data_IF_942875552881
#
_entry.id   IF_942875552881
#
_cell.length_a   1.000
_cell.length_b   1.000
_cell.length_c   1.000
_cell.angle_alpha   90.00
_cell.angle_beta   90.00
_cell.angle_gamma   90.00
#
_symmetry.space_group_name_H-M   'P 1'
#
loop_
_entity.id
_entity.type
_entity.pdbx_description
1 polymer ?
#
# COMPACT_ATOMS: atom_id res chain seq x y z
N UNK A 1 11.04 3.31 -11.54
CA UNK A 1 10.26 4.57 -11.68
C UNK A 1 8.71 4.51 -10.61
N UNK A 2 8.02 5.74 -10.61
CA UNK A 2 7.38 5.62 -9.91
C UNK A 2 5.56 5.90 -10.45
N UNK A 3 4.66 5.02 -9.92
CA UNK A 3 3.27 4.90 -10.27
C UNK A 3 2.33 6.00 -9.90
N UNK A 4 1.51 6.69 -10.34
CA UNK A 4 0.19 6.99 -9.59
C UNK A 4 -1.14 6.90 -10.66
N UNK A 5 -2.12 7.65 -10.20
CA UNK A 5 -3.27 8.13 -10.89
C UNK A 5 -3.04 9.64 -10.79
N UNK A 6 -3.43 10.79 -11.63
CA UNK A 6 -3.24 12.12 -11.66
C UNK A 6 -4.82 12.59 -12.26
N UNK A 7 -4.67 14.08 -11.61
CA UNK A 7 -6.27 14.73 -12.31
C UNK A 7 -5.38 15.98 -12.47
N UNK A 8 -5.66 15.51 -13.98
CA UNK A 8 -4.79 17.14 -15.12
C UNK A 8 -5.88 18.91 -14.55
N UNK A 9 -5.27 19.51 -14.97
CA UNK A 9 -5.81 21.07 -15.04
C UNK A 9 -7.22 21.09 -15.97
N UNK A 10 -7.66 20.03 -16.30
CA UNK A 10 -9.00 19.77 -16.81
C UNK A 10 -9.74 18.67 -16.11
N UNK A 11 -9.36 18.15 -15.46
CA UNK A 11 -10.18 17.18 -14.06
C UNK A 11 -10.56 16.00 -14.58
N UNK A 12 -9.64 15.68 -15.82
CA UNK A 12 -9.10 14.38 -16.47
C UNK A 12 -8.44 13.62 -15.43
N UNK A 13 -8.51 12.18 -15.22
CA UNK A 13 -7.60 10.95 -14.62
C UNK A 13 -7.09 10.53 -15.56
N UNK A 14 -5.55 10.77 -15.34
CA UNK A 14 -4.62 9.64 -16.16
C UNK A 14 -3.89 8.61 -14.86
N UNK A 15 -4.22 8.08 -15.76
CA UNK A 15 -2.39 6.64 -14.95
C UNK A 15 -0.93 7.54 -15.16
N UNK A 16 -0.18 7.57 -14.73
CA UNK A 16 0.53 8.34 -14.57
C UNK A 16 2.02 7.57 -14.29
N UNK A 17 3.08 7.63 -14.90
CA UNK A 17 4.47 6.89 -14.61
C UNK A 17 5.76 7.84 -14.62
N UNK A 18 6.50 8.23 -14.14
CA UNK A 18 7.80 9.22 -13.94
C UNK A 18 8.99 8.31 -13.10
N UNK A 19 10.40 8.50 -13.39
CA UNK A 19 11.45 8.48 -12.81
C UNK A 19 11.72 10.03 -12.03
N UNK A 20 11.13 11.18 -12.75
CA UNK A 20 11.70 12.41 -12.54
C UNK A 20 10.33 13.12 -12.64
N UNK A 21 10.24 14.57 -11.95
CA UNK A 21 9.13 15.39 -11.13
C UNK A 21 8.80 15.85 -12.90
N UNK A 22 9.85 16.37 -13.85
CA UNK A 22 9.73 16.59 -14.62
C UNK A 22 9.69 16.31 -15.72
N UNK A 23 9.08 14.93 -15.80
CA UNK A 23 9.44 13.73 -16.82
C UNK A 23 8.13 12.85 -16.48
N UNK A 24 6.83 12.90 -16.62
CA UNK A 24 5.48 12.47 -15.93
C UNK A 24 5.15 11.85 -18.10
N UNK A 25 4.50 11.05 -17.85
CA UNK A 25 3.62 9.77 -18.96
C UNK A 25 2.74 9.92 -18.92
N UNK A 26 1.97 10.25 -19.11
CA UNK A 26 0.65 9.64 -19.42
C UNK A 26 0.10 7.95 -20.11
N UNK A 27 0.01 7.08 -18.93
CA UNK A 27 0.18 5.98 -19.46
C UNK A 27 -0.86 5.43 -20.78
N UNK A 28 -2.30 5.75 -20.47
CA UNK A 28 -3.56 5.95 -20.79
C UNK A 28 -3.32 6.91 -22.22
N UNK A 29 -2.45 7.69 -22.69
CA UNK A 29 -2.03 8.55 -23.57
C UNK A 29 -1.20 7.52 -24.87
N UNK A 30 0.01 6.98 -23.74
CA UNK A 30 0.84 5.89 -24.54
C UNK A 30 0.08 4.31 -24.85
N UNK A 31 -0.67 4.12 -24.32
CA UNK A 31 -1.13 2.91 -24.52
C UNK A 31 -2.60 3.16 -24.34
N UNK A 32 -3.55 3.23 -25.62
CA UNK A 32 -4.69 3.67 -25.62
C UNK A 32 -6.24 2.46 -25.08
N UNK A 33 -5.18 1.04 -25.03
CA UNK A 33 -5.94 0.22 -24.16
C UNK A 33 -6.27 0.20 -22.88
N UNK A 34 -5.49 0.97 -22.38
CA UNK A 34 -6.16 1.58 -20.79
C UNK A 34 -6.69 2.91 -20.55
N UNK A 35 -7.04 3.43 -21.44
CA UNK A 35 -8.25 4.46 -20.98
C UNK A 35 -9.07 3.96 -20.47
N UNK A 36 -10.01 4.34 -19.47
CA UNK A 36 -10.62 4.40 -18.16
C UNK A 36 -10.89 2.93 -17.89
N UNK A 37 -8.92 2.28 -18.03
CA UNK A 37 -8.98 1.24 -17.02
C UNK A 37 -8.40 1.75 -15.51
N UNK A 38 -7.59 0.91 -14.62
CA UNK A 38 -7.33 0.79 -13.60
C UNK A 38 -5.61 0.79 -13.59
N UNK A 39 -4.80 1.24 -12.77
CA UNK A 39 -3.25 1.11 -12.55
C UNK A 39 -3.11 -0.26 -12.70
N UNK A 40 -3.88 -1.26 -12.21
CA UNK A 40 -3.95 -2.70 -12.04
C UNK A 40 -3.94 -3.16 -12.81
N UNK A 41 -4.42 -2.44 -14.16
CA UNK A 41 -4.43 -3.23 -15.02
C UNK A 41 -3.43 -3.20 -16.62
N UNK A 42 -2.64 -2.22 -15.79
CA UNK A 42 -1.30 -1.55 -16.41
C UNK A 42 -0.52 -2.64 -16.08
N UNK A 43 -0.54 -2.85 -14.31
CA UNK A 43 0.13 -4.15 -13.73
C UNK A 43 0.23 -5.59 -14.34
N UNK A 44 -0.67 -5.79 -14.65
CA UNK A 44 -1.12 -7.15 -15.76
C UNK A 44 -1.15 -7.01 -16.67
N UNK A 45 -0.92 -6.30 -17.66
CA UNK A 45 -0.49 -5.76 -18.80
C UNK A 45 0.98 -6.45 -19.70
N UNK A 46 1.78 -5.86 -18.20
CA UNK A 46 3.48 -5.89 -18.03
C UNK A 46 3.82 -6.89 -17.23
N UNK A 47 2.37 -8.05 -16.75
CA UNK A 47 2.33 -9.12 -16.08
C UNK A 47 3.24 -9.09 -14.94
N UNK A 48 3.42 -7.85 -14.10
CA UNK A 48 3.63 -7.37 -13.13
C UNK A 48 5.44 -6.86 -12.86
N UNK A 49 5.93 -7.31 -14.06
CA UNK A 49 7.52 -7.04 -14.67
C UNK A 49 8.15 -5.45 -14.39
N UNK A 50 8.27 -4.79 -13.61
CA UNK A 50 8.65 -3.47 -13.18
C UNK A 50 9.77 -2.78 -14.53
N UNK A 51 10.63 -3.95 -14.84
CA UNK A 51 11.78 -3.88 -16.46
C UNK A 51 10.94 -3.63 -17.82
N UNK A 52 10.13 -4.47 -17.84
CA UNK A 52 8.67 -4.51 -18.90
C UNK A 52 8.15 -3.34 -18.91
N UNK A 53 7.65 -2.96 -17.66
CA UNK A 53 6.72 -1.76 -18.07
C UNK A 53 7.82 -0.37 -17.66
N UNK A 54 9.14 -0.27 -17.47
CA UNK A 54 9.89 0.93 -17.88
C UNK A 54 10.21 0.57 -19.70
N UNK A 55 10.91 -0.49 -19.84
CA UNK A 55 10.99 -0.68 -21.54
C UNK A 55 10.03 0.03 -22.02
N UNK A 56 8.88 -0.29 -22.09
CA UNK A 56 7.35 -0.12 -22.97
C UNK A 56 7.37 1.41 -22.71
N UNK A 57 7.21 2.30 -21.40
CA UNK A 57 7.10 3.33 -21.25
C UNK A 57 8.16 4.43 -21.96
N UNK A 58 9.91 3.92 -21.99
CA UNK A 58 10.68 4.48 -23.08
C UNK A 58 10.87 3.96 -24.45
N UNK A 59 10.31 3.03 -24.60
CA UNK A 59 10.05 3.15 -26.34
C UNK A 59 8.88 3.45 -26.94
N UNK A 60 7.98 3.96 -25.92
CA UNK A 60 6.85 4.69 -26.92
C UNK A 60 7.21 6.10 -26.80
N UNK A 61 6.52 6.99 -28.16
CA UNK A 61 6.34 8.02 -28.23
C UNK A 61 5.12 8.84 -27.59
N UNK A 62 5.62 9.67 -26.87
CA UNK A 62 4.52 10.26 -26.16
C UNK A 62 4.82 11.37 -25.60
N UNK A 63 3.57 12.40 -25.09
CA UNK A 63 4.03 13.63 -24.54
C UNK A 63 4.17 13.51 -23.30
N UNK A 64 5.16 14.60 -22.57
CA UNK A 64 5.94 14.72 -21.25
C UNK A 64 5.47 15.47 -20.50
N UNK A 65 4.67 15.39 -19.30
CA UNK A 65 3.84 16.28 -18.47
C UNK A 65 4.92 16.53 -17.45
N UNK A 66 4.58 17.17 -16.26
CA UNK A 66 5.14 17.68 -15.39
C UNK A 66 3.99 17.55 -14.00
N UNK A 67 4.84 16.54 -13.52
CA UNK A 67 3.90 16.24 -11.68
C UNK A 67 3.74 17.17 -10.93
N UNK A 68 3.94 18.33 -11.41
CA UNK A 68 3.46 19.47 -10.31
C UNK A 68 2.12 20.08 -10.71
N UNK A 69 1.69 20.28 -11.98
CA UNK A 69 0.74 20.58 -12.90
C UNK A 69 -0.54 19.55 -12.80
N UNK A 70 0.03 18.81 -11.91
CA UNK A 70 -1.50 17.63 -11.24
C UNK A 70 -1.62 17.64 -10.12
N UNK A 71 -2.61 17.03 -10.27
CA UNK A 71 -3.13 16.79 -8.71
C UNK A 71 -2.70 15.10 -8.78
N UNK A 72 -2.26 14.81 -8.03
CA UNK A 72 -1.61 13.53 -7.24
C UNK A 72 -2.87 12.77 -6.44
N UNK A 73 -3.41 11.80 -6.98
CA UNK A 73 -4.64 11.20 -6.24
C UNK A 73 -3.97 9.48 -6.30
N UNK A 74 -4.75 8.86 -5.31
CA UNK A 74 -4.23 7.19 -5.07
C UNK A 74 -3.96 6.89 -5.99
N UNK A 75 -2.71 5.50 -6.46
CA UNK A 75 -2.41 4.82 -7.02
C UNK A 75 -3.19 4.16 -7.43
N UNK A 76 -3.83 3.12 -6.52
CA UNK A 76 -5.00 1.86 -6.28
C UNK A 76 -6.03 2.40 -5.69
N UNK A 77 -7.24 3.20 -6.25
CA UNK A 77 -8.81 3.22 -6.19
C UNK A 77 -8.87 2.38 -5.44
N UNK A 78 -9.22 0.93 -5.77
CA UNK A 78 -9.62 -0.14 -5.44
C UNK A 78 -9.14 -1.60 -5.56
N UNK A 79 -8.66 -2.52 -4.57
CA UNK A 79 -7.91 -3.04 -4.47
C UNK A 79 -8.72 -3.97 -5.39
N UNK A 80 -7.93 -5.40 -6.16
CA UNK A 80 -9.05 -6.58 -6.49
C UNK A 80 -9.67 -7.10 -5.41
N UNK A 81 -9.14 -7.51 -4.21
CA UNK A 81 -9.44 -8.39 -3.03
C UNK A 81 -9.22 -7.41 -1.93
N UNK A 82 -9.14 -7.73 -0.67
CA UNK A 82 -9.48 -6.98 0.48
C UNK A 82 -8.05 -7.39 0.81
N UNK A 83 -7.13 -5.77 1.36
CA UNK A 83 -5.89 -5.91 1.73
C UNK A 83 -5.27 -6.79 3.08
N UNK A 84 -4.45 -7.65 2.70
CA UNK A 84 -4.23 -8.28 3.24
C UNK A 84 -3.31 -7.65 4.81
N UNK A 85 -3.47 -8.06 6.00
CA UNK A 85 -2.70 -7.51 6.86
C UNK A 85 -1.51 -7.74 7.72
N UNK A 86 -1.02 -7.72 8.67
CA UNK A 86 0.30 -8.06 9.63
C UNK A 86 0.27 -7.04 10.36
N UNK A 87 -1.00 -8.12 11.40
CA UNK A 87 -0.67 -7.39 13.12
C UNK A 87 0.85 -7.78 13.89
N UNK A 88 1.40 -6.61 14.40
CA UNK A 88 2.21 -6.74 15.49
C UNK A 88 3.82 -7.17 14.79
N UNK A 89 3.99 -6.58 13.85
CA UNK A 89 4.90 -7.13 13.04
C UNK A 89 6.81 -6.44 12.82
N UNK A 90 6.63 -5.27 13.62
CA UNK A 90 7.93 -4.59 14.13
C UNK A 90 8.01 -5.11 15.51
N UNK A 91 9.47 -4.99 15.60
CA UNK A 91 10.46 -5.38 16.97
C UNK A 91 9.83 -4.08 18.07
N UNK A 92 10.18 -2.61 17.60
CA UNK A 92 9.68 -1.46 18.20
C UNK A 92 8.06 -1.78 18.83
N UNK A 93 7.20 -2.13 18.08
CA UNK A 93 5.71 -2.16 18.61
C UNK A 93 5.42 -3.59 19.24
N UNK A 94 6.01 -4.98 19.15
CA UNK A 94 5.78 -5.52 20.05
C UNK A 94 6.16 -5.43 21.88
N UNK A 95 6.65 -4.38 22.25
CA UNK A 95 7.83 -3.91 23.24
C UNK A 95 5.96 -2.64 24.21
N UNK A 96 5.85 -2.26 22.91
CA UNK A 96 4.41 -1.20 23.10
C UNK A 96 3.26 -2.48 23.20
N UNK A 97 3.20 -3.08 22.61
CA UNK A 97 2.11 -3.31 22.40
C UNK A 97 1.86 -4.69 23.77
N UNK A 98 2.88 -5.30 24.69
CA UNK A 98 2.90 -5.87 25.55
C UNK A 98 2.08 -5.21 26.86
N UNK A 99 2.29 -3.50 26.72
CA UNK A 99 1.40 -3.42 27.93
C UNK A 99 0.43 -2.43 27.53
N UNK A 100 -0.27 -2.25 26.19
CA UNK A 100 -1.51 -2.16 25.87
C UNK A 100 -2.98 -2.73 25.44
N UNK A 101 -1.77 -4.21 24.96
CA UNK A 101 -2.74 -5.06 24.30
C UNK A 101 -3.03 -6.42 24.86
N UNK A 102 -2.78 -6.45 26.53
CA UNK A 102 -2.77 -7.44 27.30
C UNK A 102 -4.23 -7.82 26.77
N UNK A 103 -4.54 -8.87 26.37
CA UNK A 103 -6.56 -9.58 25.72
C UNK A 103 -6.28 -9.67 24.37
N UNK A 104 -5.79 -8.49 23.57
CA UNK A 104 -5.99 -8.46 22.38
C UNK A 104 -5.64 -9.91 21.46
N UNK A 105 -4.14 -9.89 21.64
CA UNK A 105 -3.07 -11.36 21.02
C UNK A 105 -2.78 -12.20 22.67
N UNK A 106 -3.82 -13.11 22.80
CA UNK A 106 -3.31 -14.16 23.99
C UNK A 106 -2.00 -14.71 23.52
N UNK A 107 -1.29 -14.53 25.01
CA UNK A 107 -0.06 -15.44 24.74
C UNK A 107 0.22 -16.70 24.27
N UNK A 108 -1.02 -17.31 23.79
CA UNK A 108 -1.19 -18.87 23.17
C UNK A 108 -1.31 -18.33 21.84
N UNK A 109 -1.03 -17.46 21.06
CA UNK A 109 -0.85 -17.34 19.46
C UNK A 109 0.40 -17.41 19.23
N UNK A 110 0.96 -18.30 18.83
CA UNK A 110 2.40 -19.29 17.86
C UNK A 110 2.70 -18.64 16.90
N UNK A 111 2.02 -17.79 16.09
CA UNK A 111 2.00 -17.35 14.34
C UNK A 111 1.60 -15.79 14.18
N UNK A 112 2.07 -15.77 13.01
CA UNK A 112 1.54 -14.72 12.46
C UNK A 112 0.32 -14.18 11.98
N UNK A 113 -0.07 -13.24 13.03
CA UNK A 113 -1.23 -12.67 13.24
C UNK A 113 -1.88 -11.95 11.96
N UNK A 114 -2.45 -12.16 10.77
CA UNK A 114 -2.97 -11.98 9.76
C UNK A 114 -4.74 -11.32 9.85
N UNK A 115 -4.97 -10.35 9.43
CA UNK A 115 -6.38 -9.50 9.17
C UNK A 115 -6.60 -8.79 7.89
N UNK A 116 -7.71 -9.22 7.55
CA UNK A 116 -7.68 -8.33 6.05
C UNK A 116 -8.61 -6.89 6.77
N UNK A 117 -8.16 -5.88 5.70
CA UNK A 117 -8.58 -4.66 5.63
C UNK A 117 -10.09 -4.37 4.36
N UNK A 118 -11.02 -4.49 4.68
CA UNK A 118 -11.96 -4.19 3.92
C UNK A 118 -12.34 -3.21 3.20
N UNK A 119 -12.39 -2.03 1.95
CA UNK A 119 -12.16 -0.93 1.77
C UNK A 119 -13.01 -1.11 0.44
N UNK A 120 -14.48 0.12 0.24
CA UNK A 120 -14.94 0.19 -0.93
C UNK A 120 -13.93 1.33 -1.91
N UNK A 121 -13.28 1.89 -1.38
CA UNK A 121 -12.16 2.55 -2.11
C UNK A 121 -11.10 3.07 -1.06
N UNK A 122 -9.79 3.30 -1.34
CA UNK A 122 -8.47 3.64 -0.56
C UNK A 122 -8.76 5.33 -1.21
N UNK A 123 -8.56 6.13 -0.57
CA UNK A 123 -7.47 7.88 -0.10
C UNK A 123 -6.30 8.11 -0.62
N UNK A 124 -6.35 8.90 -1.36
CA UNK A 124 -5.29 9.43 -1.82
C UNK A 124 -4.36 10.22 -0.74
N UNK A 125 -3.47 11.03 -1.34
CA UNK A 125 -2.59 11.59 -0.55
C UNK A 125 -2.99 13.17 -0.40
N UNK A 126 -3.68 14.42 0.89
CA UNK A 126 -4.62 15.16 0.80
C UNK A 126 -5.98 15.09 0.62
N UNK A 127 -6.15 13.55 1.03
CA UNK A 127 -7.51 13.31 0.80
C UNK A 127 -8.33 13.62 2.38
N UNK A 128 -9.48 14.37 2.78
CA UNK A 128 -9.99 14.67 3.71
C UNK A 128 -10.45 13.37 4.58
N UNK A 129 -9.96 12.99 5.60
CA UNK A 129 -10.59 11.53 5.76
C UNK A 129 -11.64 11.84 6.91
N UNK A 130 -12.92 10.92 6.94
CA UNK A 130 -14.24 11.11 7.44
C UNK A 130 -14.36 10.59 8.16
N UNK A 131 -13.93 11.17 9.65
CA UNK A 131 -13.27 10.24 11.25
C UNK A 131 -14.77 9.80 11.25
N UNK A 132 -14.89 8.93 11.91
CA UNK A 132 -16.67 8.11 12.26
C UNK A 132 -16.99 8.42 13.87
N UNK A 133 -16.53 9.65 14.35
CA UNK A 133 -16.65 9.63 16.03
C UNK A 133 -17.62 10.10 16.24
N UNK A 134 -19.05 9.50 15.79
CA UNK A 134 -20.46 9.33 15.99
C UNK A 134 -20.59 7.52 16.22
N UNK A 135 -19.44 6.85 16.19
CA UNK A 135 -19.18 5.60 16.67
C UNK A 135 -17.96 4.84 17.27
N UNK A 136 -16.92 5.80 17.34
CA UNK A 136 -15.62 5.51 17.79
C UNK A 136 -15.35 6.43 17.98
N UNK A 137 -14.47 7.36 19.23
CA UNK A 137 -13.83 8.69 19.91
C UNK A 137 -12.17 8.03 19.62
N UNK A 138 -12.05 6.63 19.37
CA UNK A 138 -10.55 6.48 19.89
C UNK A 138 -9.77 6.27 18.14
N UNK A 139 -10.20 7.13 17.12
CA UNK A 139 -9.39 7.07 15.62
C UNK A 139 -8.16 7.51 16.06
N UNK A 140 -7.32 6.39 15.89
CA UNK A 140 -5.73 6.18 15.87
C UNK A 140 -5.34 5.85 13.87
N UNK A 141 -4.00 6.38 13.75
CA UNK A 141 -3.30 6.63 12.80
C UNK A 141 -2.23 5.29 12.49
N UNK A 142 -1.92 4.27 11.94
CA UNK A 142 -0.65 3.74 11.59
C UNK A 142 -0.19 3.53 10.20
N UNK A 143 0.73 4.00 10.16
CA UNK A 143 1.92 4.70 9.06
C UNK A 143 2.42 2.90 8.80
N UNK A 144 2.51 2.46 7.62
CA UNK A 144 2.93 1.32 7.34
C UNK A 144 3.16 0.78 5.78
N UNK A 145 4.17 -0.04 5.50
CA UNK A 145 4.68 0.10 4.21
C UNK A 145 3.42 -1.42 3.66
N UNK A 146 3.10 -0.55 2.30
CA UNK A 146 1.99 -1.36 1.13
C UNK A 146 3.22 -2.07 0.38
N UNK A 147 2.95 -3.23 0.10
CA UNK A 147 3.70 -4.11 -0.55
C UNK A 147 2.66 -4.52 -1.76
N UNK A 148 2.63 -3.83 -3.39
CA UNK A 148 1.84 -4.04 -4.28
C UNK A 148 2.42 -5.75 -4.73
N UNK A 149 1.64 -6.67 -4.73
CA UNK A 149 1.66 -8.01 -5.74
C UNK A 149 1.06 -7.86 -7.00
N UNK A 150 2.01 -8.07 -7.69
CA UNK A 150 1.83 -8.10 -9.38
C UNK A 150 1.53 -8.90 -10.39
N UNK A 151 1.69 -9.85 -10.16
CA UNK A 151 1.52 -11.41 -10.90
C UNK A 151 0.63 -12.20 -9.47
N UNK A 152 -0.08 -12.98 -10.11
CA UNK A 152 -1.18 -14.16 -9.82
C UNK A 152 0.05 -14.75 -9.36
N UNK A 153 0.29 -15.66 -7.96
CA UNK A 153 0.55 -17.12 -7.66
C UNK A 153 0.16 -17.60 -6.32
N UNK A 154 0.82 -19.06 -6.21
CA UNK A 154 0.36 -19.66 -5.52
C UNK A 154 1.08 -20.77 -5.09
N UNK A 155 1.42 -21.09 -3.84
CA UNK A 155 2.78 -21.73 -3.05
C UNK A 155 4.42 -21.42 -3.25
N UNK A 156 4.31 -20.01 -3.38
CA UNK A 156 5.60 -18.65 -3.64
C UNK A 156 6.69 -19.19 -2.66
N UNK A 157 7.71 -19.98 -2.81
CA UNK A 157 8.84 -20.15 -2.19
C UNK A 157 8.88 -18.47 -1.67
N UNK A 158 9.87 -18.16 -0.84
CA UNK A 158 10.75 -17.36 -0.38
C UNK A 158 11.75 -16.80 -1.27
N UNK A 159 12.55 -17.44 -1.65
CA UNK A 159 13.51 -17.02 -2.50
C UNK A 159 13.31 -16.93 -4.39
N UNK A 160 11.64 -17.11 -4.34
CA UNK A 160 10.44 -16.95 -5.62
C UNK A 160 9.78 -15.40 -5.17
N UNK A 161 9.92 -14.79 -3.67
CA UNK A 161 8.83 -14.22 -3.63
C UNK A 161 9.39 -12.63 -4.23
N UNK A 162 10.04 -11.85 -4.18
CA UNK A 162 10.38 -10.81 -4.91
C UNK A 162 9.94 -10.70 -6.60
N UNK A 163 9.94 -11.66 -7.17
CA UNK A 163 9.32 -11.73 -8.46
C UNK A 163 7.63 -11.30 -8.96
N UNK A 164 7.17 -11.69 -7.50
CA UNK A 164 5.80 -11.13 -7.28
C UNK A 164 5.45 -9.85 -7.43
N UNK A 165 6.10 -8.79 -6.51
CA UNK A 165 6.58 -8.02 -6.05
C UNK A 165 6.53 -7.37 -7.23
N UNK A 166 5.52 -5.91 -7.28
CA UNK A 166 5.52 -5.25 -8.42
C UNK A 166 5.94 -3.69 -7.65
N UNK A 167 5.60 -3.09 -6.62
CA UNK A 167 6.81 -2.12 -5.58
C UNK A 167 5.98 -2.20 -4.41
N UNK A 168 6.25 -1.14 -4.09
CA UNK A 168 6.11 -0.40 -2.80
C UNK A 168 5.57 0.98 -2.79
N UNK A 169 4.83 1.41 -1.29
CA UNK A 169 3.76 2.36 -1.08
C UNK A 169 3.89 2.71 0.30
N UNK A 170 3.42 4.15 0.63
CA UNK A 170 3.23 4.48 2.14
C UNK A 170 1.83 4.25 2.17
N UNK A 171 1.34 3.39 3.49
CA UNK A 171 0.54 3.14 3.57
C UNK A 171 -0.42 3.78 5.23
N UNK A 172 -1.28 4.17 5.40
CA UNK A 172 -1.90 4.42 6.64
C UNK A 172 -3.02 3.59 6.96
N UNK A 173 -3.07 2.40 7.79
CA UNK A 173 -3.50 1.45 8.42
C UNK A 173 -4.69 2.12 9.81
N UNK A 174 -5.48 3.38 8.87
CA UNK A 174 -6.35 4.02 9.97
C UNK A 174 -7.38 2.81 11.12
N UNK A 175 -7.44 3.38 12.31
CA UNK A 175 -7.89 2.18 13.16
C UNK A 175 -9.22 2.60 14.38
N UNK A 176 -10.15 2.38 14.53
CA UNK A 176 -10.99 2.48 15.37
C UNK A 176 -10.48 1.70 16.29
N UNK A 177 -10.29 2.17 17.45
CA UNK A 177 -9.81 1.09 18.23
C UNK A 177 -10.65 0.02 19.98
N UNK A 178 -12.12 1.32 20.22
CA UNK A 178 -12.81 0.44 20.61
C UNK A 178 -13.23 -0.68 19.68
N UNK A 179 -14.20 -0.22 18.53
CA UNK A 179 -14.49 -1.35 17.24
C UNK A 179 -13.68 -2.31 17.36
N UNK A 180 -11.91 -2.21 16.91
CA UNK A 180 -11.06 -3.00 16.88
C UNK A 180 -11.22 -4.27 18.23
N UNK A 181 -10.84 -3.71 19.59
CA UNK A 181 -11.01 -4.64 20.30
C UNK A 181 -12.37 -5.55 21.00
N UNK A 182 -13.45 -4.91 20.75
CA UNK A 182 -14.91 -4.96 21.06
C UNK A 182 -15.78 -6.45 20.73
N UNK A 183 -15.23 -6.52 19.43
CA UNK A 183 -15.91 -7.56 18.63
C UNK A 183 -14.45 -8.85 18.98
N UNK A 184 -13.49 -9.29 19.38
CA UNK A 184 -12.71 -10.29 19.26
C UNK A 184 -11.95 -10.47 18.07
N UNK A 185 -12.40 -10.00 17.46
CA UNK A 185 -11.94 -9.94 15.79
C UNK A 185 -12.07 -8.14 15.25
N UNK A 186 -10.61 -7.63 14.39
CA UNK A 186 -10.40 -6.51 14.17
C UNK A 186 -11.10 -5.94 12.77
N UNK A 187 -12.38 -6.99 12.14
CA UNK A 187 -12.21 -6.15 11.15
C UNK A 187 -13.23 -5.16 11.07
N UNK A 188 -14.00 -4.77 11.94
CA UNK A 188 -14.71 -3.36 12.41
C UNK A 188 -14.33 -2.43 12.50
N UNK A 189 -13.10 -2.56 13.61
CA UNK A 189 -11.63 -1.34 13.99
C UNK A 189 -11.04 -0.98 12.50
N UNK A 190 -11.07 -2.09 11.69
CA UNK A 190 -10.09 -1.64 10.36
C UNK A 190 -10.58 -1.44 9.12
N UNK A 191 -11.85 -1.57 9.02
CA UNK A 191 -12.07 -1.62 7.58
C UNK A 191 -13.47 -0.71 7.51
N UNK A 192 -13.62 0.53 8.75
CA UNK A 192 -14.79 1.71 8.09
C UNK A 192 -14.04 2.12 7.07
N UNK A 193 -15.53 2.95 6.39
CA UNK A 193 -15.27 3.56 5.18
C UNK A 193 -14.08 4.74 5.41
N UNK A 194 -13.70 5.30 4.37
CA UNK A 194 -12.52 6.17 4.39
C UNK A 194 -11.21 6.05 5.35
N UNK A 195 -11.49 4.58 5.94
CA UNK A 195 -10.23 4.24 6.79
C UNK A 195 -8.68 3.18 6.19
N UNK A 196 -9.15 3.33 4.96
CA UNK A 196 -7.99 3.27 3.92
C UNK A 196 -7.17 4.12 3.56
N UNK A 197 -5.98 4.44 3.56
CA UNK A 197 -4.93 5.26 2.42
C UNK A 197 -4.24 5.53 2.01
N UNK A 198 -3.70 5.21 0.88
CA UNK A 198 -2.41 4.80 0.27
C UNK A 198 -1.88 5.98 -0.89
N UNK A 199 -0.36 6.17 -0.88
CA UNK A 199 0.32 6.92 -1.67
C UNK A 199 0.81 7.59 -0.69
N UNK A 200 1.55 8.92 -1.92
CA UNK A 200 0.89 8.84 -3.31
C UNK A 200 1.29 8.60 -4.27
N UNK A 201 2.60 7.51 -4.88
CA UNK A 201 3.13 6.90 -5.56
C UNK A 201 3.22 5.38 -4.94
N UNK A 202 3.34 4.66 -6.43
CA UNK A 202 3.83 2.98 -5.97
C UNK A 202 5.25 3.48 -6.49
N UNK A 203 6.56 3.11 -5.63
CA UNK A 203 7.80 2.69 -6.45
C UNK A 203 8.04 1.67 -6.33
N UNK A 204 8.72 1.26 -7.92
CA UNK A 204 8.88 0.32 -8.40
C UNK A 204 10.06 -0.75 -7.38
N UNK A 205 9.67 -1.94 -7.63
CA UNK A 205 10.81 -2.53 -6.54
C UNK A 205 12.37 -2.48 -7.48
N UNK A 206 12.67 -2.04 -8.46
CA UNK A 206 14.09 -2.27 -9.31
C UNK A 206 14.64 -0.46 -8.36
N UNK A 207 13.72 0.33 -7.91
CA UNK A 207 14.50 1.47 -7.19
C UNK A 207 14.51 0.75 -5.72
N UNK A 208 13.90 -0.12 -5.58
CA UNK A 208 13.88 0.12 -3.82
C UNK A 208 13.75 -2.30 -3.76
N UNK A 209 15.53 -2.20 -4.04
CA UNK A 209 15.42 -3.71 -4.07
C UNK A 209 15.88 -5.01 -2.52
N UNK A 210 14.89 -5.50 -2.19
CA UNK A 210 15.10 -6.18 -0.94
C UNK A 210 16.73 -7.31 -0.51
N UNK A 211 17.24 -6.99 0.40
CA UNK A 211 15.87 -6.68 1.62
C UNK A 211 16.06 -4.69 2.29
N UNK A 212 14.27 -4.30 2.27
CA UNK A 212 13.99 -3.28 2.23
C UNK A 212 14.52 -2.46 3.92
N UNK A 213 15.00 -1.55 3.74
CA UNK A 213 15.67 -0.69 4.98
C UNK A 213 15.59 0.94 5.02
N UNK A 214 14.25 0.90 5.04
CA UNK A 214 13.79 2.58 4.75
C UNK A 214 13.05 2.93 6.07
N UNK A 215 13.39 3.87 6.08
CA UNK A 215 13.07 4.80 7.32
C UNK A 215 11.19 4.91 7.25
N UNK A 216 10.26 4.69 8.05
CA UNK A 216 8.90 4.70 8.18
C UNK A 216 8.30 6.05 9.18
N UNK A 217 7.93 6.72 9.21
CA UNK A 217 7.71 7.81 10.06
C UNK A 217 5.93 8.81 10.05
N UNK A 218 5.59 9.06 11.10
CA UNK A 218 4.42 9.95 11.04
C UNK A 218 4.63 11.13 11.84
N UNK A 219 3.91 12.42 11.32
CA UNK A 219 3.66 13.14 12.14
C UNK A 219 2.49 14.19 11.93
N UNK A 220 2.04 14.21 13.21
CA UNK A 220 0.65 15.14 13.51
C UNK A 220 0.89 16.49 13.83
N UNK A 221 0.53 17.32 13.24
CA UNK A 221 1.12 18.93 13.40
C UNK A 221 2.22 18.99 13.62
N UNK A 222 3.17 18.32 12.44
CA UNK A 222 4.76 18.85 12.94
C UNK A 222 5.18 18.24 13.77
N UNK A 223 4.40 17.23 15.29
CA UNK A 223 5.00 16.77 16.07
C UNK A 223 5.39 14.85 15.75
N UNK A 224 6.48 14.59 15.36
CA UNK A 224 6.82 13.10 15.27
C UNK A 224 6.12 12.31 16.16
N UNK A 225 5.44 11.58 15.59
CA UNK A 225 4.59 10.50 16.30
C UNK A 225 4.82 8.70 16.53
N UNK A 226 5.42 8.55 14.94
CA UNK A 226 5.74 7.11 14.49
C UNK A 226 7.39 7.45 14.31
N UNK A 227 8.27 6.61 14.39
CA UNK A 227 9.69 5.79 13.86
C UNK A 227 10.33 5.25 13.83
N UNK A 228 10.42 4.40 12.86
CA UNK A 228 10.78 3.19 12.60
C UNK A 228 11.73 3.20 11.76
N UNK A 229 11.89 1.73 11.23
CA UNK A 229 12.66 0.98 10.25
C UNK A 229 12.24 -0.10 9.57
N UNK A 230 12.24 -0.62 8.28
CA UNK A 230 11.30 -1.64 7.66
C UNK A 230 12.12 -2.76 7.86
N UNK A 231 14.22 -2.38 8.20
CA UNK A 231 14.26 -3.76 8.85
C UNK A 231 14.46 -4.35 10.65
N UNK A 232 13.41 -3.49 11.09
CA UNK A 232 12.85 -4.18 11.98
C UNK A 232 11.44 -4.91 12.33
N UNK A 233 11.21 -5.26 10.81
CA UNK A 233 9.88 -6.24 10.87
C UNK A 233 10.43 -8.15 11.34
N UNK A 234 9.80 -8.28 12.07
CA UNK A 234 10.19 -9.35 12.87
C UNK A 234 10.30 -10.81 11.69
N UNK A 235 8.77 -10.88 10.65
CA UNK A 235 8.45 -11.50 9.80
C UNK A 235 9.05 -10.77 8.54
N UNK A 236 10.03 -11.23 7.78
CA UNK A 236 10.11 -10.55 6.65
C UNK A 236 9.36 -10.76 5.10
N UNK A 237 9.23 -9.73 4.30
CA UNK A 237 8.10 -9.56 3.06
C UNK A 237 8.28 -11.12 2.63
N UNK A 238 9.46 -11.76 1.93
CA UNK A 238 9.36 -13.03 1.55
C UNK A 238 8.52 -14.13 2.41
N UNK A 239 9.25 -14.29 3.47
CA UNK A 239 8.25 -14.92 4.34
C UNK A 239 7.04 -15.08 4.38
N UNK A 240 6.30 -13.70 4.34
CA UNK A 240 4.94 -13.50 4.64
C UNK A 240 4.44 -13.84 3.19
N UNK A 241 4.90 -13.52 1.77
CA UNK A 241 4.28 -13.73 0.57
C UNK A 241 4.49 -15.55 0.33
N UNK A 242 5.46 -16.27 0.72
CA UNK A 242 5.35 -17.64 0.91
C UNK A 242 4.73 -17.79 1.96
N UNK A 243 4.14 -17.71 3.32
CA UNK A 243 3.38 -18.26 4.10
C UNK A 243 1.83 -17.95 3.26
N UNK A 244 1.30 -17.01 2.82
CA UNK A 244 0.18 -16.44 2.53
C UNK A 244 -0.18 -17.63 1.42
N UNK A 245 0.82 -17.40 0.66
CA UNK A 245 0.70 -18.12 -0.90
C UNK A 245 0.61 -19.38 -0.54
N UNK A 246 0.87 -19.79 0.72
CA UNK A 246 0.42 -21.63 0.75
C UNK A 246 -1.09 -21.91 0.73
N UNK A 247 -1.91 -21.13 0.82
CA UNK A 247 -3.24 -21.67 0.78
C UNK A 247 -3.98 -20.42 0.20
N UNK A 248 -3.54 -19.22 -0.08
CA UNK A 248 -4.44 -18.00 -0.76
C UNK A 248 -3.77 -17.64 -2.10
N UNK A 249 -4.49 -17.61 -3.00
CA UNK A 249 -3.96 -17.06 -4.26
C UNK A 249 -3.87 -15.40 -4.64
#
# INVERSE_FOLDING_TARGET
>A
MRYTRVKDKNGEIHLAAFEKEDKVFFLDELFPELKGKSLIDFVHMVNGDPQKAAQMICAADGLVHRIEEQEMLTPIERPVHDILCVGVNYTDHLEETKEHLAGAVSDEVSGTVYFAKRTNRILGANEEIQGRFDIDEKVDYETELAVIIGKEGKGITEEKAEEYVFGYSVFNDLSSRDLQTRHGQWLMGKSLDNYTIMGPVIVDRTELPMPLELDIKSYVNGELRQNSNTKYLIKKIPGLIAELSKGIT
#
